data_IF_598778414128
#
_entry.id   IF_598778414128
#
_cell.length_a   1.000
_cell.length_b   1.000
_cell.length_c   1.000
_cell.angle_alpha   90.00
_cell.angle_beta   90.00
_cell.angle_gamma   90.00
#
_symmetry.space_group_name_H-M   'P 1'
#
loop_
_entity.id
_entity.type
_entity.pdbx_description
1 polymer ?
#
# COMPACT_ATOMS: atom_id res chain seq x y z
N UNK A 1 19.16 -11.64 7.79
CA UNK A 1 17.98 -11.14 6.66
C UNK A 1 18.27 -9.40 6.53
N UNK A 2 17.29 -9.41 5.63
CA UNK A 2 17.85 -7.69 5.42
C UNK A 2 16.66 -6.71 6.29
N UNK A 3 16.89 -6.03 6.53
CA UNK A 3 16.39 -5.00 7.87
C UNK A 3 14.89 -4.50 6.71
N UNK A 4 13.24 -4.13 7.34
CA UNK A 4 12.75 -3.33 6.50
C UNK A 4 13.20 -1.86 6.38
N UNK A 5 12.68 -1.39 5.68
CA UNK A 5 13.07 0.42 6.20
C UNK A 5 11.82 1.14 5.36
N UNK A 6 11.09 0.79 4.51
CA UNK A 6 9.99 1.58 3.99
C UNK A 6 8.97 0.46 3.39
N UNK A 7 7.49 0.76 3.80
CA UNK A 7 6.41 0.27 2.56
C UNK A 7 6.11 1.21 1.41
N UNK A 8 5.91 0.70 0.42
CA UNK A 8 5.68 1.52 -0.85
C UNK A 8 3.99 0.86 -1.33
N UNK A 9 3.45 1.38 -1.64
CA UNK A 9 2.41 1.34 -2.48
C UNK A 9 2.34 1.98 -3.81
N UNK A 10 1.70 1.05 -4.84
CA UNK A 10 1.04 1.72 -6.03
C UNK A 10 -0.12 1.64 -6.26
N UNK A 11 -0.66 2.50 -6.01
CA UNK A 11 -2.74 2.57 -6.37
C UNK A 11 -3.15 3.01 -7.82
N UNK A 12 -2.93 2.38 -8.71
CA UNK A 12 -3.47 2.58 -9.57
C UNK A 12 -4.78 2.19 -9.94
N UNK A 13 -5.56 2.39 -10.84
CA UNK A 13 -7.21 3.04 -10.74
C UNK A 13 -7.75 1.29 -11.06
N UNK A 14 -6.73 0.37 -11.58
CA UNK A 14 -7.50 -0.54 -11.34
C UNK A 14 -7.03 -2.26 -10.72
N UNK A 15 -5.46 -1.67 -10.24
CA UNK A 15 -4.95 -2.51 -9.52
C UNK A 15 -4.12 -1.66 -7.61
N UNK A 16 -3.79 -2.60 -6.90
CA UNK A 16 -3.37 -2.03 -5.65
C UNK A 16 -1.98 -2.69 -5.63
N UNK A 17 -0.62 -2.11 -5.69
CA UNK A 17 0.16 -2.93 -5.47
C UNK A 17 1.13 -2.83 -4.30
N UNK A 18 1.70 -3.30 -3.67
CA UNK A 18 2.26 -2.86 -2.36
C UNK A 18 4.19 -3.74 -2.08
N UNK A 19 5.23 -3.11 -1.28
CA UNK A 19 6.35 -3.39 -1.27
C UNK A 19 6.69 -3.30 -0.41
N UNK A 20 7.71 -4.03 0.50
CA UNK A 20 8.27 -3.89 2.09
C UNK A 20 9.54 -3.64 1.64
N UNK A 21 10.28 -2.58 1.34
CA UNK A 21 11.41 -2.19 1.00
C UNK A 21 12.65 -2.48 2.10
N UNK A 22 14.16 -2.74 1.41
CA UNK A 22 15.02 -2.78 2.57
C UNK A 22 15.91 -1.65 2.21
N UNK A 23 17.37 -1.96 2.43
CA UNK A 23 18.18 -0.88 2.06
C UNK A 23 18.72 -0.60 0.76
N UNK A 24 18.90 0.33 0.08
CA UNK A 24 19.03 0.89 -1.11
C UNK A 24 18.22 0.19 -2.38
N UNK A 25 16.86 0.34 -1.53
CA UNK A 25 15.63 -0.54 -2.58
C UNK A 25 15.15 -1.77 -2.72
N UNK A 26 15.63 -2.65 -2.29
CA UNK A 26 16.27 -3.69 -2.17
C UNK A 26 14.49 -4.50 -2.05
N UNK A 27 13.57 -4.91 -2.73
CA UNK A 27 12.69 -5.41 -2.44
C UNK A 27 12.52 -7.25 -1.33
N UNK A 28 12.09 -6.66 -0.55
CA UNK A 28 11.81 -8.24 0.89
C UNK A 28 10.55 -8.66 0.51
N UNK A 29 9.28 -7.86 -0.07
CA UNK A 29 8.46 -8.35 -0.51
C UNK A 29 7.18 -7.84 -0.91
N UNK A 30 6.22 -8.35 -2.12
CA UNK A 30 5.66 -7.73 -3.15
C UNK A 30 3.85 -8.66 -2.34
N UNK A 31 3.01 -7.78 -2.75
CA UNK A 31 1.89 -7.87 -2.57
C UNK A 31 0.95 -7.47 -3.66
N UNK A 32 -0.45 -7.56 -4.05
CA UNK A 32 -1.00 -7.17 -4.92
C UNK A 32 -2.24 -7.54 -4.63
N UNK A 33 -3.06 -6.65 -5.12
CA UNK A 33 -4.78 -6.58 -5.23
C UNK A 33 -5.38 -6.37 -6.23
N UNK A 34 -6.70 -6.43 -6.89
CA UNK A 34 -7.72 -6.18 -7.76
C UNK A 34 -9.01 -5.12 -6.78
N UNK A 35 -8.09 -4.23 -5.90
CA UNK A 35 -8.64 -2.90 -4.77
C UNK A 35 -8.04 -1.96 -5.68
N UNK A 36 -8.25 -1.54 -6.79
CA UNK A 36 -7.96 -0.20 -7.96
C UNK A 36 -8.83 0.82 -7.44
N UNK A 37 -8.09 2.13 -7.10
CA UNK A 37 -8.97 3.11 -6.59
C UNK A 37 -10.09 3.40 -7.10
N UNK A 38 -10.56 2.90 -8.54
CA UNK A 38 -11.56 3.30 -9.47
C UNK A 38 -12.85 2.12 -9.62
N UNK A 39 -12.38 1.01 -8.32
CA UNK A 39 -13.17 -0.47 -8.12
C UNK A 39 -13.72 0.35 -6.70
N UNK A 40 -12.97 1.00 -5.92
CA UNK A 40 -13.61 1.54 -4.77
C UNK A 40 -14.36 2.42 -4.87
N UNK A 41 -15.06 2.60 -3.54
CA UNK A 41 -16.08 3.78 -3.18
C UNK A 41 -16.45 4.18 -1.37
N UNK A 42 -16.39 5.28 -1.24
CA UNK A 42 -16.00 5.45 0.13
C UNK A 42 -14.39 5.21 1.33
N UNK A 43 -14.29 5.98 1.76
CA UNK A 43 -13.00 6.24 2.63
C UNK A 43 -13.10 4.83 2.98
N UNK A 44 -13.95 4.21 4.53
CA UNK A 44 -13.82 3.07 4.65
C UNK A 44 -13.31 1.65 4.04
N UNK A 45 -13.37 1.73 2.56
CA UNK A 45 -13.44 0.77 2.18
C UNK A 45 -12.03 1.11 1.12
N UNK A 46 -11.12 2.24 1.28
CA UNK A 46 -9.76 2.13 1.06
C UNK A 46 -9.24 1.91 2.43
N UNK A 47 -9.54 2.37 3.44
CA UNK A 47 -9.04 2.00 4.25
C UNK A 47 -9.04 0.13 4.83
N UNK A 48 -10.01 -0.34 4.61
CA UNK A 48 -10.22 -1.65 4.39
C UNK A 48 -9.30 -2.42 3.37
N UNK A 49 -9.16 -2.27 2.27
CA UNK A 49 -8.45 -2.21 1.46
C UNK A 49 -6.46 -2.57 1.11
N UNK A 50 -6.33 -0.98 2.10
CA UNK A 50 -5.10 -0.77 2.75
C UNK A 50 -4.62 -1.90 3.89
N UNK A 51 -5.76 -2.36 4.77
CA UNK A 51 -5.28 -2.83 6.04
C UNK A 51 -5.20 -4.65 5.50
N UNK A 52 -5.98 -4.93 4.74
CA UNK A 52 -6.07 -6.62 3.95
C UNK A 52 -4.36 -6.79 3.52
N UNK A 53 -4.00 -5.87 2.63
CA UNK A 53 -2.98 -6.08 1.49
C UNK A 53 -1.81 -5.79 2.78
N UNK A 54 -1.47 -5.30 3.68
CA UNK A 54 -0.55 -4.42 4.48
C UNK A 54 -0.34 -4.35 5.58
N UNK A 55 -1.72 -4.41 6.23
CA UNK A 55 -1.99 -4.56 7.55
C UNK A 55 -1.04 -5.22 8.19
N UNK A 56 -0.41 -6.43 8.64
CA UNK A 56 0.12 -7.17 8.91
C UNK A 56 1.77 -6.52 9.03
N UNK A 57 2.42 -5.88 7.83
CA UNK A 57 3.53 -5.32 7.59
C UNK A 57 3.54 -4.22 8.54
N UNK A 58 2.50 -3.31 8.69
CA UNK A 58 2.03 -2.35 9.65
C UNK A 58 2.32 -2.54 11.42
N UNK A 59 1.84 -3.89 11.34
CA UNK A 59 1.54 -4.52 12.76
C UNK A 59 2.91 -4.82 13.40
N UNK A 60 4.12 -5.50 12.18
CA UNK A 60 5.29 -6.04 12.38
C UNK A 60 6.11 -4.72 12.41
N UNK A 61 6.45 -3.44 11.99
CA UNK A 61 6.78 -2.45 11.61
C UNK A 61 5.91 -1.34 12.02
N UNK A 62 5.80 -1.18 13.22
CA UNK A 62 4.96 0.14 12.90
C UNK A 62 5.58 1.41 12.75
N UNK A 63 6.76 1.54 12.98
CA UNK A 63 7.85 2.78 13.19
C UNK A 63 7.96 3.27 11.25
N UNK A 64 7.73 1.85 10.52
CA UNK A 64 8.09 1.94 8.96
C UNK A 64 6.91 3.39 8.54
N UNK A 65 7.81 4.01 7.37
CA UNK A 65 6.88 5.06 6.77
C UNK A 65 6.04 4.18 5.73
N UNK A 66 5.11 4.66 5.43
CA UNK A 66 4.21 4.45 4.28
C UNK A 66 4.08 5.43 3.03
N UNK A 67 5.06 5.13 1.74
CA UNK A 67 4.88 6.08 0.32
C UNK A 67 3.92 5.50 -0.27
N UNK A 68 2.94 6.01 -0.92
CA UNK A 68 1.97 6.00 -1.82
C UNK A 68 1.79 6.61 -2.49
N UNK A 69 1.88 6.05 -4.04
CA UNK A 69 1.87 6.75 -5.19
C UNK A 69 0.63 6.59 -6.19
N UNK A 70 -0.18 6.88 -7.35
CA UNK A 70 -1.05 6.70 -8.33
C UNK A 70 -1.91 7.60 -7.76
N UNK A 71 -3.34 6.82 -7.95
CA UNK A 71 -4.93 7.46 -8.19
C UNK A 71 -5.24 7.56 -6.47
N UNK A 72 -4.48 7.22 -6.04
CA UNK A 72 -5.04 7.95 -3.75
C UNK A 72 -5.10 8.82 -3.76
N UNK A 73 -3.92 9.86 -4.65
CA UNK A 73 -4.40 11.30 -4.05
C UNK A 73 -5.06 11.75 -4.87
N UNK A 74 -5.81 11.22 -5.63
CA UNK A 74 -6.61 12.33 -6.55
C UNK A 74 -8.30 11.96 -6.16
N UNK A 75 -8.85 12.97 -6.21
CA UNK A 75 -10.54 13.11 -5.61
C UNK A 75 -11.49 12.24 -5.68
N UNK A 76 -10.83 11.14 -6.42
CA UNK A 76 -11.73 10.08 -6.07
C UNK A 76 -11.48 9.32 -4.61
N UNK A 77 -10.26 8.91 -4.28
CA UNK A 77 -10.38 8.41 -3.04
C UNK A 77 -10.55 9.25 -1.58
N UNK A 78 -10.71 10.05 -2.03
CA UNK A 78 -11.70 11.47 -0.94
C UNK A 78 -13.20 11.82 -1.07
N UNK A 79 -13.94 10.77 -1.88
CA UNK A 79 -15.00 10.68 -1.57
C UNK A 79 -15.75 9.27 -0.96
#
# INVERSE_FOLDING_TARGET
>A
MAEARLIALDWGSTRLRAFLLGGDGEVLQTRQSNDGASTLSGADVFARALSDLVGDWRAEHPQLKLLACGMVGSAIASA
#
